data_IF_100176631585
#
_entry.id   IF_100176631585
#
_cell.length_a   1.000
_cell.length_b   1.000
_cell.length_c   1.000
_cell.angle_alpha   90.00
_cell.angle_beta   90.00
_cell.angle_gamma   90.00
#
_symmetry.space_group_name_H-M   'P 1'
#
loop_
_entity.id
_entity.type
_entity.pdbx_description
1 polymer ?
#
# COMPACT_ATOMS: atom_id res chain seq x y z
N UNK A 1 11.34 21.00 6.78
CA UNK A 1 10.41 21.64 5.54
C UNK A 1 10.47 21.99 4.40
N UNK A 2 11.42 22.65 4.02
CA UNK A 2 11.71 23.09 2.45
C UNK A 2 12.49 21.22 1.27
N UNK A 3 13.34 20.43 1.92
CA UNK A 3 13.88 19.37 1.79
C UNK A 3 12.65 18.27 1.67
N UNK A 4 11.44 18.22 2.42
CA UNK A 4 10.65 17.74 2.41
C UNK A 4 9.42 17.51 1.40
N UNK A 5 9.55 18.92 1.52
CA UNK A 5 8.49 19.61 -0.02
C UNK A 5 9.25 19.01 -1.13
N UNK A 6 10.17 18.87 -1.54
CA UNK A 6 11.27 18.52 -2.60
C UNK A 6 10.62 17.41 -3.01
N UNK A 7 11.03 16.42 -1.69
CA UNK A 7 10.80 14.96 -1.63
C UNK A 7 9.70 14.26 -2.32
N UNK A 8 8.27 15.00 -1.83
CA UNK A 8 6.90 14.56 -2.07
C UNK A 8 6.73 15.40 -3.54
N UNK A 9 7.48 16.60 -4.08
CA UNK A 9 7.07 16.77 -5.18
C UNK A 9 7.66 15.84 -6.41
N UNK A 10 9.02 15.73 -6.23
CA UNK A 10 9.57 14.33 -6.68
C UNK A 10 8.92 13.37 -6.58
N UNK A 11 8.17 12.78 -5.87
CA UNK A 11 7.38 10.95 -5.81
C UNK A 11 5.96 11.42 -6.27
N UNK A 12 5.36 12.56 -6.22
CA UNK A 12 4.28 12.92 -6.91
C UNK A 12 4.39 13.00 -8.82
N UNK A 13 6.02 13.55 -9.30
CA UNK A 13 6.18 13.16 -10.26
C UNK A 13 6.43 11.97 -11.22
N UNK A 14 6.89 10.76 -9.91
CA UNK A 14 7.32 9.97 -10.73
C UNK A 14 5.77 8.67 -10.45
N UNK A 15 5.28 9.12 -9.37
CA UNK A 15 3.72 8.60 -9.51
C UNK A 15 2.77 8.92 -10.53
N UNK A 16 2.90 10.22 -11.06
CA UNK A 16 1.93 10.49 -12.19
C UNK A 16 2.83 9.84 -13.75
N UNK A 17 3.80 9.50 -13.75
CA UNK A 17 4.67 9.11 -14.72
C UNK A 17 4.78 10.10 -15.98
N UNK A 18 5.69 10.58 -16.00
CA UNK A 18 6.40 11.66 -16.78
C UNK A 18 7.02 10.68 -17.85
N UNK A 19 6.47 10.96 -18.88
CA UNK A 19 7.42 10.34 -20.23
C UNK A 19 8.57 11.10 -20.76
N UNK A 20 7.83 12.69 -19.82
CA UNK A 20 8.62 14.00 -21.14
C UNK A 20 9.97 14.13 -20.64
N UNK A 21 10.56 13.70 -19.47
CA UNK A 21 11.82 14.69 -18.36
C UNK A 21 13.27 13.56 -18.44
N UNK A 22 12.94 12.24 -19.39
CA UNK A 22 13.93 11.60 -18.85
C UNK A 22 14.70 10.53 -17.74
N UNK A 23 13.86 11.32 -16.95
CA UNK A 23 14.01 10.25 -15.39
C UNK A 23 13.89 9.27 -15.52
N UNK A 24 14.56 8.70 -14.58
CA UNK A 24 14.24 7.16 -14.35
C UNK A 24 12.51 6.66 -13.87
N UNK A 25 11.51 5.96 -14.11
CA UNK A 25 10.61 5.53 -13.58
C UNK A 25 10.94 4.60 -12.93
N UNK A 26 10.83 5.17 -11.11
CA UNK A 26 10.64 3.93 -10.31
C UNK A 26 9.40 2.86 -10.42
N UNK A 27 9.28 1.83 -10.62
CA UNK A 27 8.07 0.61 -10.77
C UNK A 27 7.59 0.96 -9.29
N UNK A 28 6.05 1.52 -9.43
CA UNK A 28 5.30 1.36 -8.66
C UNK A 28 4.81 -0.43 -8.62
N UNK A 29 4.05 -0.23 -7.08
CA UNK A 29 3.49 -1.36 -6.95
C UNK A 29 1.82 -0.87 -6.09
N UNK A 30 0.63 -1.47 -7.04
CA UNK A 30 -0.90 -0.69 -6.13
C UNK A 30 -1.19 -2.04 -5.45
N UNK A 31 -0.95 -0.84 -3.90
CA UNK A 31 -1.30 -2.32 -3.13
C UNK A 31 -3.44 -1.75 -3.04
N UNK A 32 -3.82 -3.20 -3.31
CA UNK A 32 -5.72 -3.18 -3.56
C UNK A 32 -6.13 -4.57 -3.50
N UNK A 33 -6.15 -5.23 -2.50
CA UNK A 33 -6.54 -6.14 -1.20
C UNK A 33 -7.66 -6.23 -0.77
N UNK A 34 -8.42 -5.02 -0.57
CA UNK A 34 -9.56 -5.11 0.26
C UNK A 34 -9.08 -5.25 2.12
N UNK A 35 -10.38 -5.55 2.23
CA UNK A 35 -10.70 -6.37 3.76
C UNK A 35 -10.86 -7.52 4.11
N UNK A 36 -10.93 -8.18 2.84
CA UNK A 36 -10.64 -10.09 2.70
C UNK A 36 -9.82 -10.30 2.90
N UNK A 37 -8.61 -9.59 3.21
CA UNK A 37 -7.25 -9.84 3.35
C UNK A 37 -7.36 -10.82 4.99
N UNK A 38 -8.22 -10.48 5.63
CA UNK A 38 -8.18 -10.81 7.22
C UNK A 38 -9.17 -11.80 7.41
N UNK A 39 -9.46 -12.19 6.22
CA UNK A 39 -10.98 -13.44 6.64
C UNK A 39 -10.49 -14.84 6.37
N UNK A 40 -9.31 -14.93 5.48
CA UNK A 40 -8.38 -16.24 4.91
C UNK A 40 -7.03 -16.09 5.43
N UNK A 41 -6.77 -16.52 6.14
CA UNK A 41 -4.75 -16.98 6.32
C UNK A 41 -4.09 -16.96 5.18
N UNK A 42 -4.34 -17.37 4.32
CA UNK A 42 -3.11 -17.70 3.19
C UNK A 42 -3.77 -16.16 2.41
N UNK A 43 -4.23 -15.55 2.60
CA UNK A 43 -4.22 -13.94 1.93
C UNK A 43 -3.07 -13.83 2.29
N UNK A 44 -3.14 -13.61 4.12
CA UNK A 44 -2.14 -12.98 4.81
C UNK A 44 -0.52 -13.53 4.26
N UNK A 45 -0.39 -15.00 4.06
CA UNK A 45 0.94 -15.64 4.06
C UNK A 45 1.08 -15.43 2.53
N UNK A 46 0.58 -15.00 1.67
CA UNK A 46 0.25 -14.56 -0.01
C UNK A 46 1.26 -13.17 0.39
N UNK A 47 0.58 -12.45 1.00
CA UNK A 47 0.60 -10.90 1.04
C UNK A 47 2.61 -10.50 1.55
N UNK A 48 2.51 -11.54 2.92
CA UNK A 48 4.01 -11.68 3.25
C UNK A 48 4.93 -12.11 2.33
N UNK A 49 4.70 -13.04 1.58
CA UNK A 49 5.78 -13.75 0.33
C UNK A 49 6.03 -12.14 -0.54
N UNK A 50 4.99 -11.81 -1.55
CA UNK A 50 5.29 -10.92 -1.81
C UNK A 50 5.95 -9.58 -1.16
N UNK A 51 5.54 -9.17 -0.31
CA UNK A 51 6.57 -7.70 0.63
C UNK A 51 7.66 -8.16 0.42
N UNK A 52 8.11 -9.80 0.78
CA UNK A 52 9.76 -10.37 0.89
C UNK A 52 10.71 -10.43 -0.27
N UNK A 53 9.39 -10.28 -1.52
CA UNK A 53 10.32 -10.59 -2.92
C UNK A 53 11.38 -9.51 -2.87
N UNK A 54 12.77 -9.73 -3.56
CA UNK A 54 13.76 -9.35 -3.32
C UNK A 54 13.57 -7.99 -4.70
N UNK A 55 13.01 -8.24 -6.08
CA UNK A 55 12.74 -7.63 -6.61
C UNK A 55 11.24 -6.36 -6.53
N UNK A 56 11.09 -6.64 -5.53
CA UNK A 56 9.92 -5.48 -4.60
C UNK A 56 10.80 -4.45 -3.48
N UNK A 57 12.14 -4.71 -3.63
CA UNK A 57 12.75 -3.75 -2.47
C UNK A 57 13.16 -2.61 -3.40
N UNK A 58 13.04 -2.33 -4.12
CA UNK A 58 12.77 -0.85 -5.11
C UNK A 58 11.78 -0.48 -5.91
N UNK A 59 10.80 -0.88 -5.16
CA UNK A 59 9.55 -0.64 -5.76
C UNK A 59 9.19 0.62 -4.85
N UNK A 60 8.57 1.62 -5.07
CA UNK A 60 7.31 2.37 -4.39
C UNK A 60 5.86 1.71 -4.55
N UNK A 61 5.51 1.63 -3.23
CA UNK A 61 3.90 1.01 -2.78
C UNK A 61 3.17 2.17 -2.67
N UNK A 62 2.03 1.84 -3.57
CA UNK A 62 0.86 3.45 -4.02
C UNK A 62 -0.45 2.56 -3.83
N UNK A 63 -1.46 3.29 -3.31
CA UNK A 63 -2.56 3.29 -2.86
C UNK A 63 -3.51 4.61 -3.85
N UNK A 64 -5.18 4.02 -4.21
CA UNK A 64 -6.01 4.73 -4.63
C UNK A 64 -7.00 4.97 -3.57
N UNK A 65 -7.40 6.40 -3.47
CA UNK A 65 -8.67 6.77 -2.41
C UNK A 65 -8.18 6.44 -1.14
N UNK A 66 -8.59 6.90 -0.08
CA UNK A 66 -8.62 6.59 1.14
C UNK A 66 -8.24 4.94 1.98
N UNK A 67 -7.50 4.36 3.01
CA UNK A 67 -7.52 3.31 3.57
C UNK A 67 -9.27 3.23 3.31
N UNK A 68 -9.67 1.66 3.49
CA UNK A 68 -10.75 1.33 4.66
C UNK A 68 -10.65 1.83 5.83
N UNK A 69 -11.67 1.62 6.70
CA UNK A 69 -11.53 2.17 8.34
C UNK A 69 -11.13 1.14 9.15
N UNK A 70 -10.37 0.32 8.39
CA UNK A 70 -9.38 -0.89 9.30
C UNK A 70 -7.81 -0.74 8.61
N UNK A 71 -8.15 0.31 7.85
CA UNK A 71 -6.22 0.42 7.15
C UNK A 71 -6.35 -0.21 6.16
N UNK A 72 -6.92 -0.88 5.54
CA UNK A 72 -6.64 -1.77 4.29
C UNK A 72 -6.93 -1.05 3.26
N UNK A 73 -5.97 -1.08 1.82
CA UNK A 73 -6.48 -0.64 0.77
C UNK A 73 -7.91 -1.01 0.14
N UNK A 74 -7.93 0.19 -0.75
CA UNK A 74 -9.17 -0.62 -1.47
C UNK A 74 -9.06 -1.70 -2.50
N UNK A 75 -9.98 -2.44 -2.89
CA UNK A 75 -9.87 -3.45 -4.18
C UNK A 75 -10.19 -2.65 -4.92
N UNK A 76 -9.63 -2.71 -6.46
CA UNK A 76 -10.02 -2.09 -7.34
C UNK A 76 -11.61 -1.47 -7.77
N UNK A 77 -12.37 -2.80 -7.74
CA UNK A 77 -13.65 -1.83 -7.76
C UNK A 77 -14.28 -1.40 -7.36
N UNK A 78 -13.80 -1.13 -5.98
CA UNK A 78 -14.29 0.05 -5.38
C UNK A 78 -13.50 1.61 -5.38
N UNK A 79 -12.76 1.70 -6.49
CA UNK A 79 -12.15 2.88 -6.25
C UNK A 79 -12.20 3.30 -7.76
N UNK A 80 -12.29 4.88 -7.36
CA UNK A 80 -12.38 5.78 -9.01
C UNK A 80 -11.66 5.20 -9.48
N UNK A 81 -11.57 5.96 -11.07
CA UNK A 81 -10.64 5.12 -11.91
C UNK A 81 -9.84 5.92 -12.17
N UNK A 82 -10.13 7.56 -12.32
CA UNK A 82 -9.50 8.60 -12.11
C UNK A 82 -8.80 9.31 -10.99
N UNK A 83 -9.21 8.43 -9.57
CA UNK A 83 -8.41 8.89 -8.54
C UNK A 83 -7.05 8.93 -8.42
N UNK A 84 -6.30 9.78 -7.94
CA UNK A 84 -4.80 9.55 -8.19
C UNK A 84 -4.26 8.95 -7.47
N UNK A 85 -2.93 8.19 -7.42
CA UNK A 85 -2.13 7.10 -6.87
C UNK A 85 -1.70 8.22 -5.63
N UNK A 86 -1.56 7.52 -4.25
CA UNK A 86 -0.77 8.12 -3.20
C UNK A 86 0.07 7.10 -2.43
N UNK A 87 0.87 7.70 -1.83
CA UNK A 87 2.12 6.96 -1.08
C UNK A 87 1.52 5.61 -0.17
N UNK A 88 1.73 4.50 0.15
CA UNK A 88 1.53 3.50 0.89
C UNK A 88 2.56 3.13 1.54
N UNK A 89 3.12 3.27 2.63
CA UNK A 89 3.25 2.53 3.87
C UNK A 89 3.20 1.08 4.11
N UNK A 90 3.62 0.03 3.42
CA UNK A 90 3.73 -1.25 2.95
C UNK A 90 4.06 -2.10 4.16
N UNK A 91 5.28 -0.84 4.69
CA UNK A 91 5.73 -1.68 6.05
C UNK A 91 5.16 -1.60 7.45
N UNK A 92 4.54 -0.48 7.63
CA UNK A 92 3.77 0.27 8.66
C UNK A 92 2.58 -0.65 8.52
N UNK A 93 1.53 -0.76 7.36
CA UNK A 93 0.67 -1.36 6.93
C UNK A 93 1.23 -3.09 7.81
N UNK A 94 2.05 -3.97 7.44
CA UNK A 94 2.18 -5.30 7.62
C UNK A 94 2.30 -4.95 9.34
N UNK A 95 3.48 -4.09 9.82
CA UNK A 95 3.47 -3.86 11.28
C UNK A 95 1.92 -4.28 11.75
N UNK A 96 0.85 -3.25 11.61
CA UNK A 96 -0.46 -2.93 12.15
C UNK A 96 -1.15 -4.35 11.80
N UNK A 97 -1.14 -4.74 10.50
CA UNK A 97 -1.44 -6.10 10.18
C UNK A 97 -1.34 -7.58 11.28
N UNK A 98 -0.24 -7.32 11.16
CA UNK A 98 0.27 -8.57 12.52
C UNK A 98 -0.34 -7.92 13.69
N UNK A 99 -0.13 -7.11 14.51
CA UNK A 99 -0.39 -6.82 15.38
C UNK A 99 -1.79 -7.10 15.75
N UNK A 100 -3.16 -6.95 14.85
CA UNK A 100 -4.18 -7.53 14.76
C UNK A 100 -4.39 -8.51 15.14
N UNK A 101 -3.73 -9.39 13.84
CA UNK A 101 -4.11 -11.09 13.61
C UNK A 101 -2.98 -11.84 15.65
N UNK A 102 -2.36 -11.18 15.87
CA UNK A 102 -1.88 -11.38 17.29
C UNK A 102 -3.25 -11.94 17.85
N UNK A 103 -2.73 -13.47 18.79
CA UNK A 103 -3.83 -14.21 19.04
C UNK A 103 -4.87 -13.51 20.52
N UNK A 104 -4.04 -12.23 21.10
CA UNK A 104 -4.72 -12.00 22.40
C UNK A 104 -5.69 -10.33 21.73
N UNK A 105 -5.41 -10.62 20.28
CA UNK A 105 -6.47 -9.18 19.38
C UNK A 105 -7.75 -9.70 18.80
N UNK A 106 -7.40 -11.04 18.63
CA UNK A 106 -8.68 -11.33 17.59
C UNK A 106 -10.10 -11.82 18.41
N UNK A 107 -9.59 -11.81 19.55
CA UNK A 107 -11.25 -12.15 20.38
C UNK A 107 -11.86 -10.50 20.99
N UNK A 108 -11.08 -9.42 20.09
CA UNK A 108 -11.95 -8.11 20.76
C UNK A 108 -12.88 -7.87 19.09
N UNK A 109 -13.16 -8.41 18.26
CA UNK A 109 -13.66 -8.02 16.67
C UNK A 109 -14.79 -8.81 16.41
N UNK A 110 -14.93 -9.75 17.52
CA UNK A 110 -16.30 -10.58 17.37
C UNK A 110 -17.51 -10.24 18.49
N UNK A 111 -17.88 -8.97 18.92
CA UNK A 111 -18.53 -8.67 19.61
C UNK A 111 -19.31 -6.79 18.61
#
# INVERSE_FOLDING_TARGET
MQAENKAQSIMQKFIKGSKEDGLPVMPLVWAAWGSLIEKREYLITLLLSIVNMPELQNCSWVIRGKPTKDGHPHHPLYVNKEEPFSSFDITRYMSLLNERLAPENKSKKAI
#
